data_IF_902332160269
#
_entry.id   IF_902332160269
#
_cell.length_a   1.000
_cell.length_b   1.000
_cell.length_c   1.000
_cell.angle_alpha   90.00
_cell.angle_beta   90.00
_cell.angle_gamma   90.00
#
_symmetry.space_group_name_H-M   'P 1'
#
loop_
_entity.id
_entity.type
_entity.pdbx_description
1 polymer ?
#
# COMPACT_ATOMS: atom_id res chain seq x y z
N UNK A 1 49.21 -19.27 25.55
CA UNK A 1 49.70 -20.25 24.82
C UNK A 1 47.67 -21.11 24.58
N UNK A 2 47.97 -21.63 22.75
CA UNK A 2 46.80 -21.98 23.40
C UNK A 2 46.05 -23.21 24.15
N UNK A 3 47.49 -23.81 25.00
CA UNK A 3 46.77 -24.40 25.84
C UNK A 3 45.90 -23.78 27.00
N UNK A 4 46.02 -22.64 27.23
CA UNK A 4 45.63 -21.77 28.27
C UNK A 4 44.02 -21.99 27.84
N UNK A 5 43.85 -21.43 26.72
CA UNK A 5 42.27 -21.20 26.14
C UNK A 5 41.70 -22.65 26.52
N UNK A 6 42.39 -23.71 25.87
CA UNK A 6 41.39 -25.23 26.14
C UNK A 6 41.19 -25.56 27.22
N UNK A 7 41.83 -25.27 28.46
CA UNK A 7 41.72 -25.43 29.89
C UNK A 7 40.63 -24.50 30.71
N UNK A 8 40.38 -23.08 29.93
CA UNK A 8 39.23 -22.31 30.04
C UNK A 8 37.74 -23.15 30.07
N UNK A 9 37.64 -23.93 28.60
CA UNK A 9 36.54 -24.12 28.08
C UNK A 9 36.07 -25.20 29.16
N UNK A 10 36.59 -26.27 29.36
CA UNK A 10 36.64 -27.51 30.31
C UNK A 10 36.15 -27.09 31.80
N UNK A 11 36.56 -25.77 32.00
CA UNK A 11 35.63 -25.81 33.49
C UNK A 11 34.02 -25.52 33.48
N UNK A 12 33.52 -26.37 34.54
CA UNK A 12 32.44 -26.49 34.79
C UNK A 12 31.33 -25.12 35.81
N UNK A 13 32.78 -23.72 35.61
CA UNK A 13 31.94 -22.77 36.13
C UNK A 13 31.23 -21.77 35.51
N UNK A 14 30.67 -21.42 36.28
CA UNK A 14 29.21 -20.17 35.48
C UNK A 14 30.37 -19.36 35.07
N UNK A 15 29.53 -18.39 34.33
CA UNK A 15 29.98 -17.42 33.33
C UNK A 15 30.75 -16.37 34.29
N UNK A 16 29.76 -15.71 35.05
CA UNK A 16 30.65 -14.37 35.68
C UNK A 16 32.17 -15.18 36.85
N UNK A 17 31.94 -16.31 37.51
CA UNK A 17 33.18 -16.75 37.89
C UNK A 17 34.19 -16.38 37.15
N UNK A 18 34.21 -17.24 35.89
CA UNK A 18 34.71 -17.46 34.45
C UNK A 18 35.49 -15.89 34.30
N UNK A 19 34.57 -14.94 34.33
CA UNK A 19 35.39 -13.97 33.78
C UNK A 19 36.01 -12.90 35.02
N UNK A 20 35.16 -12.71 36.39
CA UNK A 20 36.27 -12.32 37.21
C UNK A 20 37.59 -13.00 37.33
N UNK A 21 37.84 -14.09 37.03
CA UNK A 21 39.13 -15.11 36.98
C UNK A 21 39.84 -14.32 35.99
N UNK A 22 39.20 -14.39 34.60
CA UNK A 22 39.99 -13.89 33.45
C UNK A 22 40.62 -11.92 34.06
N UNK A 23 39.60 -11.46 34.31
CA UNK A 23 39.94 -10.04 34.90
C UNK A 23 41.04 -10.28 35.71
N UNK A 24 41.02 -10.59 36.52
CA UNK A 24 42.00 -10.60 37.49
C UNK A 24 43.41 -11.87 36.96
N UNK A 25 43.74 -12.53 36.32
CA UNK A 25 44.89 -12.79 35.72
C UNK A 25 45.15 -12.14 34.49
N UNK A 26 44.79 -11.43 33.63
CA UNK A 26 44.73 -11.46 32.26
C UNK A 26 44.19 -9.70 32.03
N UNK A 27 44.25 -8.60 32.95
CA UNK A 27 43.64 -7.29 32.80
C UNK A 27 43.94 -6.42 31.93
N UNK A 28 44.94 -6.93 31.00
CA UNK A 28 45.28 -5.66 29.72
C UNK A 28 44.24 -6.67 28.74
N UNK A 29 44.30 -7.84 28.79
CA UNK A 29 44.11 -8.67 27.28
C UNK A 29 42.39 -8.66 27.56
N UNK A 30 41.84 -8.88 29.17
CA UNK A 30 40.31 -8.44 29.42
C UNK A 30 40.18 -6.90 28.89
N UNK A 31 40.68 -6.04 29.24
CA UNK A 31 40.75 -4.50 28.80
C UNK A 31 40.73 -4.79 27.48
N UNK A 32 41.46 -5.31 26.47
CA UNK A 32 41.57 -5.54 25.08
C UNK A 32 40.08 -5.78 24.41
N UNK A 33 39.79 -6.77 25.00
CA UNK A 33 38.17 -8.13 24.83
C UNK A 33 37.13 -6.84 25.10
N UNK A 34 36.70 -6.01 26.22
CA UNK A 34 36.11 -5.09 26.66
C UNK A 34 35.67 -4.04 25.17
N UNK A 35 36.98 -3.61 24.74
CA UNK A 35 37.41 -2.29 24.12
C UNK A 35 36.96 -2.72 22.63
N UNK A 36 37.18 -3.61 22.25
CA UNK A 36 37.60 -4.36 20.56
C UNK A 36 36.30 -5.47 20.40
N UNK A 37 36.35 -6.29 20.98
CA UNK A 37 35.65 -7.46 20.41
C UNK A 37 33.89 -7.43 21.63
N UNK A 38 33.57 -7.08 22.48
CA UNK A 38 32.38 -6.82 23.30
C UNK A 38 31.68 -6.25 22.52
N UNK A 39 31.58 -4.71 22.36
CA UNK A 39 31.16 -3.93 21.46
C UNK A 39 30.56 -4.59 20.03
N UNK A 40 31.27 -5.35 19.84
CA UNK A 40 30.40 -6.08 17.86
C UNK A 40 30.20 -7.19 18.81
N UNK A 41 30.34 -8.10 19.42
CA UNK A 41 29.19 -9.23 20.41
C UNK A 41 28.07 -8.89 21.63
N UNK A 42 28.26 -7.71 21.17
CA UNK A 42 26.77 -7.54 22.25
C UNK A 42 25.74 -6.84 21.67
N UNK A 43 25.53 -7.24 20.20
CA UNK A 43 24.40 -7.00 19.10
C UNK A 43 23.55 -8.46 19.27
N UNK A 44 22.20 -7.92 19.27
CA UNK A 44 21.21 -9.34 19.44
C UNK A 44 20.77 -8.81 17.50
N UNK A 45 21.10 -10.05 16.66
CA UNK A 45 20.43 -9.70 15.09
C UNK A 45 18.89 -10.77 15.85
N UNK A 46 18.07 -9.97 15.20
CA UNK A 46 16.59 -9.84 14.96
C UNK A 46 16.41 -10.63 13.68
N UNK A 47 15.91 -11.90 13.45
CA UNK A 47 15.31 -12.12 12.08
C UNK A 47 13.81 -12.48 12.10
N UNK A 48 12.91 -11.76 12.22
CA UNK A 48 11.71 -11.85 11.54
C UNK A 48 10.94 -12.61 10.54
N UNK A 49 10.94 -13.89 10.81
CA UNK A 49 10.56 -14.58 9.15
C UNK A 49 8.80 -14.58 9.39
N UNK A 50 8.12 -13.43 7.79
CA UNK A 50 6.80 -13.24 8.58
C UNK A 50 6.31 -13.97 7.02
N UNK A 51 4.99 -14.81 6.98
CA UNK A 51 4.47 -15.20 5.89
C UNK A 51 3.34 -14.15 5.78
N UNK A 52 3.15 -13.57 4.51
CA UNK A 52 1.79 -12.41 4.01
C UNK A 52 1.00 -13.58 3.39
N UNK A 53 -0.26 -14.63 4.32
CA UNK A 53 -1.22 -15.15 3.97
C UNK A 53 -2.42 -13.66 2.88
N UNK A 54 -2.08 -14.56 1.46
CA UNK A 54 -3.19 -13.92 0.50
C UNK A 54 -4.73 -14.59 0.80
N UNK A 55 -5.90 -13.83 0.99
CA UNK A 55 -7.00 -14.40 1.43
C UNK A 55 -7.67 -14.36 -0.60
N UNK A 56 -7.95 -15.61 -1.30
CA UNK A 56 -8.39 -16.16 -2.63
C UNK A 56 -10.03 -16.31 -2.49
N UNK A 57 -9.94 -17.11 -1.73
CA UNK A 57 -11.81 -17.97 -1.35
C UNK A 57 -12.38 -16.32 -1.04
N UNK A 58 -13.30 -16.16 -1.55
CA UNK A 58 -14.37 -15.31 -2.09
C UNK A 58 -14.86 -15.05 -0.46
N UNK A 59 -15.66 -16.14 -0.01
CA UNK A 59 -16.42 -16.29 1.36
C UNK A 59 -15.59 -15.70 2.72
N UNK A 60 -14.23 -16.26 2.68
CA UNK A 60 -13.33 -16.21 3.65
C UNK A 60 -12.87 -14.39 3.25
N UNK A 61 -12.79 -13.72 1.98
CA UNK A 61 -12.89 -12.08 2.37
C UNK A 61 -13.78 -11.45 2.41
N UNK A 62 -15.25 -12.17 2.31
CA UNK A 62 -16.66 -11.29 2.84
C UNK A 62 -16.35 -11.69 4.11
N UNK A 63 -15.85 -12.28 4.96
CA UNK A 63 -15.90 -12.57 6.26
C UNK A 63 -14.71 -11.55 7.08
N UNK A 64 -13.72 -11.83 6.27
CA UNK A 64 -12.77 -10.85 7.03
C UNK A 64 -13.10 -9.16 6.33
N UNK A 65 -13.85 -9.03 5.50
CA UNK A 65 -13.94 -7.89 4.92
C UNK A 65 -15.29 -7.02 6.50
N UNK A 66 -16.31 -8.13 7.00
CA UNK A 66 -16.82 -7.78 7.76
C UNK A 66 -16.58 -7.61 9.11
N UNK A 67 -15.72 -7.98 9.54
CA UNK A 67 -15.18 -8.20 10.82
C UNK A 67 -13.68 -7.45 11.43
N UNK A 68 -13.19 -7.34 10.19
CA UNK A 68 -11.48 -6.95 9.95
C UNK A 68 -11.17 -6.59 8.79
N UNK A 69 -11.66 -5.29 8.25
CA UNK A 69 -11.42 -4.92 7.40
C UNK A 69 -9.49 -4.93 6.94
N UNK A 70 -9.02 -4.02 7.83
CA UNK A 70 -7.78 -3.73 8.03
C UNK A 70 -6.84 -4.85 7.62
N UNK A 71 -7.14 -6.14 7.86
CA UNK A 71 -6.41 -7.05 7.03
C UNK A 71 -6.38 -7.34 6.00
N UNK A 72 -7.33 -6.85 5.15
CA UNK A 72 -7.30 -6.57 3.51
C UNK A 72 -6.18 -5.76 3.04
N UNK A 73 -5.52 -6.80 2.46
CA UNK A 73 -4.34 -6.05 1.25
C UNK A 73 -5.46 -5.29 0.56
N UNK A 74 -5.01 -3.90 -0.25
CA UNK A 74 -6.08 -3.40 -1.50
C UNK A 74 -6.54 -4.25 -2.66
N UNK A 75 -5.67 -5.57 -3.03
CA UNK A 75 -5.64 -6.58 -3.97
C UNK A 75 -6.78 -7.30 -4.14
N UNK A 76 -6.88 -7.48 -2.40
CA UNK A 76 -7.80 -8.55 -1.64
C UNK A 76 -9.52 -7.97 -2.08
N UNK A 77 -9.08 -6.30 -1.36
CA UNK A 77 -10.16 -5.36 -1.66
C UNK A 77 -11.33 -5.51 -3.21
N UNK A 78 -10.20 -5.23 -3.74
CA UNK A 78 -10.68 -5.43 -5.26
C UNK A 78 -11.09 -6.88 -5.77
N UNK A 79 -10.08 -7.88 -5.78
CA UNK A 79 -11.14 -9.22 -5.75
C UNK A 79 -12.73 -9.32 -5.13
N UNK A 80 -12.36 -8.93 -3.91
CA UNK A 80 -13.97 -8.74 -3.14
C UNK A 80 -15.01 -8.22 -3.94
N UNK A 81 -14.77 -6.37 -4.26
CA UNK A 81 -15.36 -6.03 -5.40
C UNK A 81 -15.91 -6.73 -6.68
N UNK A 82 -15.07 -7.21 -7.35
CA UNK A 82 -15.40 -7.79 -8.64
C UNK A 82 -16.19 -8.99 -8.43
N UNK A 83 -16.26 -9.65 -6.78
CA UNK A 83 -17.54 -10.62 -6.71
C UNK A 83 -18.78 -10.44 -6.51
N UNK A 84 -18.96 -8.86 -6.66
CA UNK A 84 -20.40 -8.12 -6.47
C UNK A 84 -20.92 -7.80 -8.36
N UNK A 85 -21.99 -7.55 -8.54
CA UNK A 85 -22.13 -6.58 -9.61
C UNK A 85 -21.61 -5.51 -9.89
N UNK A 86 -21.26 -4.68 -10.81
CA UNK A 86 -20.73 -3.14 -10.74
C UNK A 86 -21.76 -2.52 -10.49
N UNK A 87 -21.59 -1.50 -9.54
CA UNK A 87 -22.85 -0.37 -9.40
C UNK A 87 -23.25 -0.57 -8.34
N UNK A 88 -23.23 -2.07 -7.51
CA UNK A 88 -24.39 -2.62 -6.29
C UNK A 88 -23.79 -1.71 -5.51
N UNK A 89 -24.76 -1.97 -4.10
CA UNK A 89 -24.41 -1.16 -2.84
C UNK A 89 -23.05 -1.64 -2.22
N UNK A 90 -22.83 -3.15 -2.39
CA UNK A 90 -21.97 -3.96 -1.80
C UNK A 90 -20.48 -4.04 -2.27
N UNK A 91 -20.95 -3.92 -4.13
CA UNK A 91 -19.55 -3.09 -4.51
C UNK A 91 -19.22 -1.81 -4.22
N UNK A 92 -19.62 -0.95 -3.78
CA UNK A 92 -19.23 0.70 -3.47
C UNK A 92 -19.10 0.72 -2.22
N UNK A 93 -19.34 -0.59 -1.53
CA UNK A 93 -19.36 -0.61 0.12
C UNK A 93 -17.56 -0.84 0.40
N UNK A 94 -17.27 -1.99 -0.80
CA UNK A 94 -15.80 -2.34 -0.67
C UNK A 94 -14.90 -1.09 -1.03
N UNK A 95 -15.19 -0.53 -2.17
CA UNK A 95 -14.67 0.69 -1.96
C UNK A 95 -14.23 1.89 -1.34
N UNK A 96 -15.56 2.26 -0.84
CA UNK A 96 -15.18 2.98 0.39
C UNK A 96 -14.42 2.69 1.60
N UNK A 97 -14.66 1.71 2.01
CA UNK A 97 -14.30 0.71 2.65
C UNK A 97 -12.45 0.82 2.55
N UNK A 98 -12.24 0.24 1.07
CA UNK A 98 -10.56 0.64 0.83
C UNK A 98 -10.06 2.01 0.56
N UNK A 99 -11.08 2.95 0.59
CA UNK A 99 -10.21 4.10 1.02
C UNK A 99 -10.16 4.58 2.16
N UNK A 100 -11.00 4.35 3.07
CA UNK A 100 -10.90 4.31 4.66
C UNK A 100 -9.55 3.59 5.20
N UNK A 101 -9.09 2.58 4.47
CA UNK A 101 -7.86 2.01 4.95
C UNK A 101 -6.93 2.30 4.03
N UNK A 102 -6.97 2.79 3.30
CA UNK A 102 -5.64 3.18 2.24
C UNK A 102 -6.00 4.39 1.71
N UNK A 103 -6.26 5.65 2.50
CA UNK A 103 -6.76 7.38 2.54
C UNK A 103 -5.83 7.65 1.37
N UNK A 104 -4.29 7.50 1.15
CA UNK A 104 -3.58 8.54 0.23
C UNK A 104 -3.18 7.55 -0.64
N UNK A 105 -3.96 6.34 -1.08
CA UNK A 105 -3.27 5.58 -2.30
C UNK A 105 -4.43 5.85 -3.69
N UNK A 106 -3.24 6.54 -4.51
CA UNK A 106 -4.36 6.58 -5.97
C UNK A 106 -5.04 5.76 -6.31
N UNK A 107 -4.65 4.34 -6.41
CA UNK A 107 -5.52 3.29 -7.20
C UNK A 107 -6.95 3.32 -6.24
N UNK A 108 -6.63 3.12 -4.95
CA UNK A 108 -7.80 2.97 -3.69
C UNK A 108 -8.73 4.35 -4.21
N UNK A 109 -8.52 5.17 -4.50
CA UNK A 109 -9.00 6.43 -4.35
C UNK A 109 -9.86 6.79 -5.86
N UNK A 110 -9.15 6.17 -7.40
CA UNK A 110 -9.34 6.35 -8.47
C UNK A 110 -10.86 5.15 -8.70
N UNK A 111 -10.47 3.82 -7.82
CA UNK A 111 -11.38 3.40 -7.97
C UNK A 111 -13.28 3.27 -7.64
N UNK A 112 -12.84 3.76 -6.10
CA UNK A 112 -13.72 4.54 -5.72
C UNK A 112 -14.38 5.76 -6.35
N UNK A 113 -13.63 6.41 -7.01
CA UNK A 113 -14.38 7.69 -7.83
C UNK A 113 -14.34 6.85 -8.74
N UNK A 114 -14.56 6.28 -9.30
CA UNK A 114 -15.40 5.46 -10.43
C UNK A 114 -16.65 5.07 -10.19
N UNK A 115 -16.40 4.06 -9.16
CA UNK A 115 -17.83 3.78 -8.43
C UNK A 115 -18.87 4.65 -7.85
N UNK A 116 -18.51 6.17 -7.68
CA UNK A 116 -19.61 7.00 -7.45
C UNK A 116 -19.70 7.55 -8.32
N UNK A 117 -18.97 7.53 -9.89
CA UNK A 117 -19.31 8.17 -11.04
C UNK A 117 -20.87 7.27 -11.50
N UNK A 118 -20.05 5.86 -11.60
CA UNK A 118 -21.32 5.01 -11.95
C UNK A 118 -22.68 4.98 -11.00
N UNK A 119 -22.25 5.23 -9.89
CA UNK A 119 -23.95 5.54 -9.04
C UNK A 119 -24.05 6.76 -8.99
N UNK A 120 -23.60 7.46 -9.63
CA UNK A 120 -24.31 9.41 -9.95
C UNK A 120 -23.79 9.82 -8.42
N UNK A 121 -23.15 9.61 -7.71
CA UNK A 121 -22.48 10.30 -6.85
C UNK A 121 -21.37 11.36 -6.50
N UNK A 122 -21.62 12.30 -7.54
CA UNK A 122 -20.80 12.87 -7.73
C UNK A 122 -20.11 13.83 -6.76
N UNK A 123 -20.91 14.12 -5.80
CA UNK A 123 -20.43 14.90 -4.68
C UNK A 123 -19.10 13.79 -4.10
N UNK A 124 -19.16 12.85 -4.11
CA UNK A 124 -18.14 11.70 -3.61
C UNK A 124 -16.83 11.49 -4.62
N UNK A 125 -17.64 11.25 -5.72
CA UNK A 125 -16.56 11.07 -6.88
C UNK A 125 -15.87 12.31 -7.05
N UNK A 126 -15.89 13.28 -7.01
CA UNK A 126 -14.81 14.94 -6.44
C UNK A 126 -14.00 14.83 -5.86
N UNK A 127 -14.57 13.94 -4.62
CA UNK A 127 -13.33 13.84 -3.08
C UNK A 127 -12.40 12.82 -3.72
N UNK A 128 -12.50 11.60 -3.94
CA UNK A 128 -11.93 10.69 -4.30
C UNK A 128 -10.90 10.93 -5.34
N UNK A 129 -11.36 12.04 -6.58
CA UNK A 129 -10.60 11.82 -7.62
C UNK A 129 -9.69 13.10 -7.49
N UNK A 130 -9.84 13.97 -6.17
CA UNK A 130 -8.62 14.96 -5.47
C UNK A 130 -7.44 13.96 -5.14
N UNK A 131 -7.27 12.71 -4.90
CA UNK A 131 -6.29 11.90 -4.22
C UNK A 131 -6.11 11.00 -5.38
N UNK A 132 -6.98 10.44 -6.63
CA UNK A 132 -6.95 9.87 -7.35
C UNK A 132 -5.31 9.69 -7.97
N UNK A 133 -4.49 10.48 -7.64
CA UNK A 133 -2.89 10.75 -8.71
C UNK A 133 -3.38 11.63 -10.01
N UNK A 134 -2.27 11.38 -10.73
CA UNK A 134 -2.00 12.21 -12.33
C UNK A 134 -2.36 10.86 -13.52
N UNK A 135 -2.41 9.72 -13.03
CA UNK A 135 -2.18 8.94 -14.09
C UNK A 135 -3.40 9.15 -15.65
N UNK A 136 -3.03 8.71 -16.48
CA UNK A 136 -3.91 8.66 -18.03
C UNK A 136 -5.60 8.14 -17.37
N UNK A 137 -5.95 7.25 -16.48
CA UNK A 137 -6.95 6.97 -15.90
C UNK A 137 -7.56 7.94 -14.78
N UNK A 138 -6.80 8.63 -14.63
CA UNK A 138 -7.35 9.77 -13.41
C UNK A 138 -7.81 10.88 -14.04
N UNK A 139 -7.10 11.03 -15.32
CA UNK A 139 -7.27 12.71 -15.91
C UNK A 139 -8.62 11.77 -16.61
N UNK A 140 -8.71 10.86 -17.31
CA UNK A 140 -10.07 10.28 -17.92
C UNK A 140 -11.27 10.75 -17.08
N UNK A 141 -11.23 9.79 -15.79
CA UNK A 141 -12.16 9.69 -14.80
C UNK A 141 -12.88 11.51 -14.43
N UNK A 142 -11.65 12.15 -14.69
CA UNK A 142 -12.02 13.67 -14.10
C UNK A 142 -12.54 14.53 -15.26
N UNK A 143 -12.08 14.44 -16.35
CA UNK A 143 -12.83 14.24 -17.23
C UNK A 143 -14.73 14.00 -17.64
N UNK A 144 -14.66 12.97 -17.70
CA UNK A 144 -16.11 11.75 -17.38
C UNK A 144 -16.50 12.68 -15.83
N UNK A 145 -16.31 12.70 -14.89
CA UNK A 145 -16.54 13.66 -14.07
C UNK A 145 -16.86 14.91 -14.63
N UNK A 146 -16.20 15.94 -14.81
CA UNK A 146 -16.58 17.03 -15.24
C UNK A 146 -17.87 16.98 -16.26
N UNK A 147 -17.75 16.52 -17.59
CA UNK A 147 -18.77 16.36 -18.16
C UNK A 147 -20.15 15.63 -17.82
N UNK A 148 -19.89 14.98 -16.98
CA UNK A 148 -21.10 14.46 -16.15
C UNK A 148 -22.12 15.73 -15.20
N UNK A 149 -20.70 16.85 -14.88
CA UNK A 149 -21.39 17.91 -13.89
C UNK A 149 -21.62 19.32 -15.44
N UNK A 150 -21.54 19.03 -16.26
CA UNK A 150 -21.63 20.19 -17.45
C UNK A 150 -20.98 21.20 -17.80
N UNK A 151 -19.44 20.81 -16.79
CA UNK A 151 -18.32 21.73 -17.00
C UNK A 151 -17.39 20.97 -18.16
N UNK A 152 -18.13 21.18 -19.45
CA UNK A 152 -17.71 20.80 -20.84
C UNK A 152 -15.87 21.32 -21.13
N UNK A 153 -15.99 22.76 -20.55
CA UNK A 153 -14.30 23.37 -20.69
C UNK A 153 -13.20 22.33 -19.72
N UNK A 154 -13.10 22.37 -18.21
CA UNK A 154 -12.35 21.00 -17.53
C UNK A 154 -12.56 19.76 -18.33
N UNK A 155 -13.97 19.26 -18.87
CA UNK A 155 -13.73 18.24 -19.34
C UNK A 155 -12.59 17.61 -20.60
N UNK A 156 -12.53 18.51 -21.44
CA UNK A 156 -11.76 18.68 -22.59
C UNK A 156 -10.51 18.83 -21.97
N UNK A 157 -10.05 19.82 -21.00
CA UNK A 157 -8.74 19.83 -20.92
C UNK A 157 -8.21 18.13 -19.85
N UNK A 158 -9.15 17.76 -19.63
CA UNK A 158 -9.14 16.43 -18.37
C UNK A 158 -8.54 15.26 -19.53
N UNK A 159 -9.83 15.54 -20.62
CA UNK A 159 -9.57 14.39 -22.05
C UNK A 159 -8.50 14.57 -22.89
N UNK A 160 -7.94 15.56 -23.42
CA UNK A 160 -6.75 15.91 -23.96
C UNK A 160 -5.28 15.42 -23.44
N UNK A 161 -5.09 15.88 -22.12
CA UNK A 161 -4.53 14.92 -21.39
C UNK A 161 -4.49 13.51 -21.01
N UNK A 162 -5.34 12.83 -20.85
CA UNK A 162 -5.46 11.49 -20.85
C UNK A 162 -5.28 11.05 -22.61
N UNK A 163 -5.79 11.61 -23.52
CA UNK A 163 -5.34 11.19 -24.86
C UNK A 163 -3.49 11.01 -24.74
N UNK A 164 -2.80 12.22 -24.68
CA UNK A 164 -1.64 12.57 -24.98
C UNK A 164 -1.14 11.56 -24.01
N UNK A 165 -0.99 11.20 -22.80
CA UNK A 165 -0.78 10.01 -22.30
C UNK A 165 -1.14 8.43 -22.98
N UNK A 166 -1.60 8.31 -24.30
CA UNK A 166 -1.90 7.45 -24.98
C UNK A 166 -3.39 6.69 -24.68
N UNK A 167 -4.17 7.17 -23.85
CA UNK A 167 -5.49 6.41 -23.89
C UNK A 167 -6.46 7.02 -24.93
N UNK A 168 -7.03 5.91 -25.88
CA UNK A 168 -7.65 5.77 -26.91
C UNK A 168 -8.76 6.54 -26.18
N UNK A 169 -9.94 5.80 -25.19
CA UNK A 169 -11.03 6.40 -24.93
C UNK A 169 -10.91 7.70 -24.52
N UNK A 170 -10.05 8.28 -24.42
CA UNK A 170 -9.90 9.75 -23.89
C UNK A 170 -10.26 10.75 -25.35
N UNK A 171 -10.06 10.07 -26.58
CA UNK A 171 -9.68 10.99 -27.75
C UNK A 171 -10.74 10.66 -28.50
N UNK A 172 -11.87 9.26 -28.03
CA UNK A 172 -13.45 9.39 -28.39
C UNK A 172 -14.00 10.21 -27.86
N UNK A 173 -13.81 10.44 -26.80
CA UNK A 173 -14.35 11.17 -25.30
C UNK A 173 -14.52 12.87 -25.83
N UNK A 174 -13.18 13.09 -26.63
CA UNK A 174 -12.99 14.88 -27.01
C UNK A 174 -13.74 14.69 -28.30
N UNK A 175 -13.73 13.52 -29.39
CA UNK A 175 -14.55 13.42 -30.80
C UNK A 175 -16.31 13.78 -29.89
N UNK A 176 -16.85 13.13 -28.99
CA UNK A 176 -18.05 13.49 -28.82
C UNK A 176 -18.58 15.04 -28.02
N UNK A 177 -17.48 15.26 -27.21
CA UNK A 177 -17.55 16.76 -26.91
C UNK A 177 -17.37 17.67 -28.09
N UNK A 178 -16.70 17.24 -29.50
CA UNK A 178 -16.81 17.97 -30.50
C UNK A 178 -18.27 18.17 -31.09
N UNK A 179 -18.85 17.13 -31.27
CA UNK A 179 -20.29 17.11 -32.13
C UNK A 179 -21.13 18.01 -31.28
N UNK A 180 -21.35 17.76 -29.69
CA UNK A 180 -22.03 18.46 -28.98
C UNK A 180 -21.99 20.25 -28.94
N UNK A 181 -20.52 20.77 -29.51
CA UNK A 181 -20.50 22.36 -29.30
C UNK A 181 -20.82 22.48 -30.46
N UNK A 182 -20.84 21.55 -32.12
CA UNK A 182 -21.40 21.51 -33.06
C UNK A 182 -22.88 21.42 -33.50
N UNK A 183 -23.68 20.62 -32.56
CA UNK A 183 -25.30 21.21 -32.42
C UNK A 183 -25.79 22.13 -31.97
N UNK A 184 -24.99 22.69 -30.88
CA UNK A 184 -25.25 23.50 -29.84
C UNK A 184 -25.19 25.39 -30.12
N UNK A 185 -24.51 25.20 -31.93
CA UNK A 185 -24.36 26.21 -32.69
C UNK A 185 -25.52 26.43 -33.56
#
# INVERSE_FOLDING_TARGET
>A
GLGDVYKRQDSNMAPDPKEARIKKLYPQEYKFMLTQFYPALRHTDYRIDYQIRQFTDINELREIFRKAPTKLSLGEFFTLAASYPEGSEEFNNVFDTAVRMYPTDPTANLNAATAALQSGNYKLAKRFLANAGDSATASYSRGIYAALTEDYAQAREQFVKAANAGMTQAADALSQLDKLDNQSK
#
